data_IF_454066888371
#
_entry.id   IF_454066888371
#
_cell.length_a   1.000
_cell.length_b   1.000
_cell.length_c   1.000
_cell.angle_alpha   90.00
_cell.angle_beta   90.00
_cell.angle_gamma   90.00
#
_symmetry.space_group_name_H-M   'P 1'
#
loop_
_entity.id
_entity.type
_entity.pdbx_description
1 polymer ?
#
# COMPACT_ATOMS: atom_id res chain seq x y z
N UNK A 1 15.30 32.73 -12.13
CA UNK A 1 13.80 32.13 -12.54
C UNK A 1 14.37 30.64 -12.59
N UNK A 2 13.42 29.97 -11.62
CA UNK A 2 12.99 28.85 -10.72
C UNK A 2 13.43 27.62 -11.69
N UNK A 3 13.91 26.77 -12.76
CA UNK A 3 13.98 25.65 -13.10
C UNK A 3 13.25 24.64 -12.11
N UNK A 4 13.73 24.92 -11.07
CA UNK A 4 13.47 24.00 -9.78
C UNK A 4 12.14 23.09 -10.06
N UNK A 5 10.96 23.36 -10.76
CA UNK A 5 9.30 22.69 -10.74
C UNK A 5 9.46 21.59 -11.65
N UNK A 6 10.28 21.26 -12.32
CA UNK A 6 10.53 20.06 -13.09
C UNK A 6 11.06 18.94 -12.59
N UNK A 7 12.35 18.98 -11.69
CA UNK A 7 13.08 18.69 -11.05
C UNK A 7 12.67 16.59 -10.27
N UNK A 8 11.92 17.89 -9.22
CA UNK A 8 12.08 16.53 -8.05
C UNK A 8 10.71 16.41 -8.00
N UNK A 9 10.32 15.18 -8.14
CA UNK A 9 8.82 14.53 -8.01
C UNK A 9 8.45 13.53 -6.95
N UNK A 10 7.21 13.15 -6.62
CA UNK A 10 6.97 11.71 -5.42
C UNK A 10 6.33 10.54 -6.43
N UNK A 11 6.43 9.39 -6.26
CA UNK A 11 6.22 8.75 -6.73
C UNK A 11 5.72 7.87 -5.55
N UNK A 12 4.59 7.11 -5.88
CA UNK A 12 4.26 5.86 -4.85
C UNK A 12 4.25 4.43 -5.48
N UNK A 13 4.83 3.84 -5.25
CA UNK A 13 4.50 2.35 -5.66
C UNK A 13 4.06 1.08 -4.50
N UNK A 14 3.20 0.36 -5.34
CA UNK A 14 2.30 -0.41 -4.36
C UNK A 14 2.87 -2.04 -4.74
N UNK A 15 3.33 -2.70 -4.20
CA UNK A 15 4.00 -3.97 -4.02
C UNK A 15 3.49 -5.37 -3.00
N UNK A 16 2.67 -6.11 -3.56
CA UNK A 16 1.96 -7.10 -2.80
C UNK A 16 2.85 -7.84 -1.51
N UNK A 17 2.45 -8.11 -0.13
CA UNK A 17 3.81 -8.45 0.48
C UNK A 17 3.66 -9.53 0.61
N UNK A 18 4.86 -10.44 0.54
CA UNK A 18 5.14 -11.79 -0.11
C UNK A 18 4.67 -12.94 0.54
N UNK A 19 4.66 -12.45 2.29
CA UNK A 19 3.57 -13.13 3.17
C UNK A 19 2.53 -13.67 3.12
N UNK A 20 1.70 -12.42 2.80
CA UNK A 20 0.48 -12.41 3.37
C UNK A 20 -0.39 -11.66 2.01
N UNK A 21 0.16 -11.16 1.15
CA UNK A 21 -0.13 -10.48 0.10
C UNK A 21 -1.72 -11.29 -0.81
N UNK A 22 -1.23 -12.60 -1.08
CA UNK A 22 -2.46 -13.53 -1.61
C UNK A 22 -3.52 -13.19 -0.37
N UNK A 23 -3.79 -13.19 0.55
CA UNK A 23 -4.73 -13.15 1.45
C UNK A 23 -5.71 -12.27 1.51
N UNK A 24 -7.16 -12.97 0.40
CA UNK A 24 -8.28 -11.62 0.39
C UNK A 24 -8.50 -11.45 2.44
N UNK A 25 -8.76 -10.28 1.56
CA UNK A 25 -9.45 -9.32 3.20
C UNK A 25 -10.88 -8.59 2.83
N UNK A 26 -11.89 -8.29 3.75
CA UNK A 26 -12.74 -8.11 3.12
C UNK A 26 -12.86 -6.45 3.69
N UNK A 27 -13.53 -5.85 2.24
CA UNK A 27 -13.38 -4.01 2.51
C UNK A 27 -14.79 -3.67 3.31
N UNK A 28 -14.59 -3.33 4.29
CA UNK A 28 -16.06 -2.27 4.38
C UNK A 28 -16.73 -1.47 3.69
N UNK A 29 -15.78 -0.88 2.84
CA UNK A 29 -16.36 0.14 1.74
C UNK A 29 -17.41 0.00 0.62
N UNK A 30 -16.99 -1.26 0.05
CA UNK A 30 -17.71 -1.65 -1.10
C UNK A 30 -17.75 -3.11 -1.22
N UNK A 31 -17.98 -3.30 0.92
CA UNK A 31 -18.94 -4.87 0.65
C UNK A 31 -17.99 -6.41 -0.35
N UNK A 32 -16.51 -6.15 -0.18
CA UNK A 32 -16.13 -7.31 -1.08
C UNK A 32 -14.69 -7.80 -0.57
N UNK A 33 -14.35 -8.73 -0.57
CA UNK A 33 -13.15 -9.44 -0.38
C UNK A 33 -12.13 -8.88 -1.18
N UNK A 34 -11.41 -8.10 -1.73
CA UNK A 34 -10.71 -7.77 -2.60
C UNK A 34 -9.56 -6.92 -2.06
N UNK A 35 -9.37 -6.91 -0.49
CA UNK A 35 -8.28 -6.04 -0.03
C UNK A 35 -7.45 -6.94 0.00
N UNK A 36 -5.85 -6.31 -0.44
CA UNK A 36 -4.62 -7.45 -0.11
C UNK A 36 -4.00 -6.15 0.72
N UNK A 37 -2.86 -7.20 1.53
CA UNK A 37 -1.81 -6.49 2.24
C UNK A 37 -0.63 -6.28 1.09
N UNK A 38 -0.30 -4.58 0.96
CA UNK A 38 0.52 -4.71 0.36
C UNK A 38 1.64 -3.53 1.08
N UNK A 39 3.08 -3.83 0.61
CA UNK A 39 3.80 -2.19 0.26
C UNK A 39 4.28 -1.55 -0.11
N UNK A 40 4.10 0.32 0.51
CA UNK A 40 3.71 0.73 -0.33
C UNK A 40 5.02 1.52 -0.16
N UNK A 41 5.74 2.19 -1.08
CA UNK A 41 7.50 2.32 -1.19
C UNK A 41 7.13 3.66 -1.93
N UNK A 42 7.57 4.76 -1.42
CA UNK A 42 7.36 6.55 -1.81
C UNK A 42 8.79 6.77 -2.23
N UNK A 43 9.07 7.28 -2.99
CA UNK A 43 10.32 7.12 -4.28
C UNK A 43 10.40 8.47 -4.52
N UNK A 44 10.96 9.64 -3.72
CA UNK A 44 11.75 10.86 -4.46
C UNK A 44 11.94 10.40 -6.09
N UNK A 45 11.42 11.00 -7.21
CA UNK A 45 11.97 10.91 -8.50
C UNK A 45 12.44 12.15 -9.32
N UNK A 46 13.78 11.87 -9.75
CA UNK A 46 14.28 13.53 -10.33
C UNK A 46 14.54 13.14 -11.86
N UNK A 47 13.10 14.18 -12.72
CA UNK A 47 13.03 13.73 -13.78
C UNK A 47 12.51 12.79 -14.22
N UNK A 48 11.43 12.92 -13.50
CA UNK A 48 10.19 11.42 -13.91
C UNK A 48 11.00 10.22 -13.67
N UNK A 49 12.51 9.70 -13.48
CA UNK A 49 12.47 8.55 -12.81
C UNK A 49 12.95 8.57 -11.25
N UNK A 50 12.31 7.81 -11.06
CA UNK A 50 12.41 7.59 -9.22
C UNK A 50 14.13 7.14 -8.85
N UNK A 51 14.69 7.68 -8.16
CA UNK A 51 16.23 7.80 -8.19
C UNK A 51 16.46 7.30 -6.02
N UNK A 52 15.40 7.64 -5.21
CA UNK A 52 15.43 7.89 -3.94
C UNK A 52 14.39 7.14 -3.19
N UNK A 53 13.90 5.88 -2.85
CA UNK A 53 13.00 5.68 -2.11
C UNK A 53 13.46 6.44 -0.38
N UNK A 54 12.14 6.46 -0.04
CA UNK A 54 12.41 7.86 1.58
C UNK A 54 11.29 7.14 2.40
N UNK A 55 10.07 6.60 2.25
CA UNK A 55 9.62 5.69 3.33
C UNK A 55 9.04 4.65 3.00
N UNK A 56 8.70 3.92 3.65
CA UNK A 56 7.88 2.35 3.13
C UNK A 56 7.18 2.19 4.40
N UNK A 57 6.19 1.63 4.34
CA UNK A 57 4.26 1.48 4.46
C UNK A 57 3.98 0.38 4.16
N UNK A 58 3.20 -0.39 5.29
CA UNK A 58 2.37 -1.69 4.77
C UNK A 58 0.95 -1.24 5.35
N UNK A 59 0.05 -1.08 4.08
CA UNK A 59 -1.29 -1.23 4.17
C UNK A 59 -2.28 -1.77 3.80
N UNK A 60 -3.51 -2.24 3.56
CA UNK A 60 -4.49 -3.13 2.81
C UNK A 60 -4.88 -2.08 1.74
N UNK A 61 -4.91 -2.62 0.95
CA UNK A 61 -5.92 -1.53 -0.06
C UNK A 61 -7.04 -2.50 -0.53
N UNK A 62 -7.61 -2.18 -1.10
CA UNK A 62 -9.03 -2.49 -1.80
C UNK A 62 -8.66 -2.71 -3.36
N UNK A 63 -8.48 -3.56 -4.15
CA UNK A 63 -8.23 -3.52 -5.49
C UNK A 63 -9.55 -2.99 -6.86
N UNK A 64 -10.82 -3.40 -5.54
CA UNK A 64 -11.80 -2.54 -6.61
C UNK A 64 -12.01 -1.18 -5.95
N UNK A 65 -12.44 -0.65 -4.81
CA UNK A 65 -12.43 0.74 -4.74
C UNK A 65 -11.42 1.62 -4.25
N UNK A 66 -10.15 1.05 -3.98
CA UNK A 66 -8.76 2.01 -3.43
C UNK A 66 -8.57 1.91 -2.08
N UNK A 67 -9.93 1.88 -1.25
CA UNK A 67 -9.83 2.16 -0.09
C UNK A 67 -8.51 1.75 0.58
N UNK A 68 -8.23 1.87 1.55
CA UNK A 68 -6.72 1.68 1.68
C UNK A 68 -6.82 1.73 3.62
N UNK A 69 -6.17 0.68 4.58
CA UNK A 69 -6.32 0.94 5.76
C UNK A 69 -4.94 0.69 6.36
N UNK A 70 -4.37 1.40 7.38
CA UNK A 70 -2.91 0.93 8.20
C UNK A 70 -3.16 -0.63 8.31
N UNK A 71 -1.91 -1.07 7.97
CA UNK A 71 -2.25 -2.65 8.68
C UNK A 71 -0.56 -2.82 9.80
N UNK A 72 -1.15 -2.65 10.79
CA UNK A 72 -0.31 -2.84 12.10
C UNK A 72 0.52 -4.18 12.19
N UNK A 73 1.39 -4.51 13.13
CA UNK A 73 1.86 -5.52 13.12
C UNK A 73 1.30 -7.00 13.69
N UNK A 74 0.32 -6.70 14.83
CA UNK A 74 -0.48 -7.79 15.10
C UNK A 74 -1.31 -8.18 13.87
N UNK A 75 -2.28 -7.65 12.99
CA UNK A 75 -2.58 -7.51 11.96
C UNK A 75 -2.29 -8.80 10.97
N UNK A 76 -1.03 -8.09 10.98
CA UNK A 76 0.29 -9.15 10.03
C UNK A 76 0.32 -10.34 10.57
N UNK A 77 0.14 -10.70 12.11
CA UNK A 77 0.38 -11.72 12.45
C UNK A 77 -0.71 -12.96 12.13
N UNK A 78 -2.12 -11.79 12.59
CA UNK A 78 -3.22 -12.47 12.07
C UNK A 78 -3.34 -13.06 10.56
N UNK A 79 -3.12 -12.60 9.79
CA UNK A 79 -3.07 -13.05 8.47
C UNK A 79 -2.08 -14.08 8.47
N UNK A 80 -1.01 -13.89 8.90
CA UNK A 80 -0.12 -15.45 8.90
C UNK A 80 -0.82 -15.94 9.57
N UNK A 81 -1.48 -16.18 11.02
CA UNK A 81 -2.17 -17.17 10.89
C UNK A 81 -3.44 -17.56 10.15
N UNK A 82 -3.82 -17.03 8.78
CA UNK A 82 -4.93 -17.33 8.30
C UNK A 82 -6.35 -16.56 8.88
N UNK A 83 -6.37 -15.87 9.69
CA UNK A 83 -7.60 -14.83 10.17
C UNK A 83 -7.58 -13.66 9.32
N UNK A 84 -8.07 -13.36 8.61
CA UNK A 84 -8.65 -12.81 7.87
C UNK A 84 -8.58 -11.22 8.58
N UNK A 85 -8.31 -9.90 8.10
CA UNK A 85 -8.31 -9.23 8.49
C UNK A 85 -9.52 -7.92 7.60
N UNK A 86 -10.16 -7.11 8.62
CA UNK A 86 -11.28 -6.18 7.64
C UNK A 86 -10.19 -4.85 7.58
N UNK A 87 -10.52 -3.93 6.48
CA UNK A 87 -10.65 -2.38 6.17
C UNK A 87 -11.94 -2.10 7.04
N UNK A 88 -12.48 -0.99 8.07
CA UNK A 88 -12.82 -0.15 8.14
C UNK A 88 -12.87 0.77 7.23
N UNK A 89 -13.90 1.39 6.55
CA UNK A 89 -13.44 2.87 5.49
C UNK A 89 -14.57 3.78 6.87
#
# INVERSE_FOLDING_TARGET
>A
MDFCFFLIGFKEFNKQLPDVGNIACYCGRCHNQSAHAIRTINTVTLFFIPVLPFYYSKRLKCGICGNTGDLDKQAIDHLKKGQPVAIGG
#
